data_IF_966124496296
#
_entry.id   IF_966124496296
#
_cell.length_a   1.000
_cell.length_b   1.000
_cell.length_c   1.000
_cell.angle_alpha   90.00
_cell.angle_beta   90.00
_cell.angle_gamma   90.00
#
_symmetry.space_group_name_H-M   'P 1'
#
loop_
_entity.id
_entity.type
_entity.pdbx_description
1 polymer ?
#
# COMPACT_ATOMS: atom_id res chain seq x y z
N UNK A 1 53.92 3.44 68.42
CA UNK A 1 52.81 2.37 68.52
C UNK A 1 51.81 2.33 67.78
N UNK A 2 51.64 1.50 66.46
CA UNK A 2 50.72 1.12 65.88
C UNK A 2 49.33 2.08 65.21
N UNK A 3 49.33 2.10 63.97
CA UNK A 3 49.01 0.77 62.96
C UNK A 3 48.35 1.98 61.57
N UNK A 4 49.02 1.02 60.90
CA UNK A 4 48.29 1.40 59.38
C UNK A 4 46.64 1.41 58.80
N UNK A 5 46.61 1.86 58.05
CA UNK A 5 45.56 1.26 57.09
C UNK A 5 45.29 2.02 55.44
N UNK A 6 45.86 1.58 54.45
CA UNK A 6 45.77 2.07 52.74
C UNK A 6 44.42 1.84 52.66
N UNK A 7 44.29 2.91 51.31
CA UNK A 7 43.06 2.79 50.42
C UNK A 7 43.76 3.35 49.40
N UNK A 8 43.67 1.97 48.30
CA UNK A 8 44.06 1.79 47.09
C UNK A 8 42.54 2.91 46.17
N UNK A 9 43.69 3.87 45.48
CA UNK A 9 42.19 4.46 45.08
C UNK A 9 42.44 3.62 43.20
N UNK A 10 40.90 2.89 43.18
CA UNK A 10 40.89 2.38 41.65
C UNK A 10 40.91 3.01 40.48
N UNK A 11 41.92 3.58 40.03
CA UNK A 11 41.72 3.88 38.21
C UNK A 11 40.68 3.13 37.65
N UNK A 12 39.81 3.64 37.91
CA UNK A 12 38.64 3.17 36.33
C UNK A 12 39.30 3.76 35.03
N UNK A 13 39.69 2.74 34.32
CA UNK A 13 39.92 2.85 32.54
C UNK A 13 38.57 3.06 32.24
N UNK A 14 37.88 4.54 32.07
CA UNK A 14 36.84 4.03 31.04
C UNK A 14 37.27 3.65 29.54
N UNK A 15 36.59 2.73 29.26
CA UNK A 15 36.79 2.39 27.55
C UNK A 15 35.96 2.86 27.24
N UNK A 16 36.03 4.27 25.91
CA UNK A 16 35.01 4.48 25.05
C UNK A 16 35.24 3.02 24.00
N UNK A 17 33.80 2.22 24.54
CA UNK A 17 33.47 1.61 23.29
C UNK A 17 32.56 2.58 22.53
N UNK A 18 33.43 2.83 21.12
CA UNK A 18 32.89 3.38 19.86
C UNK A 18 32.58 2.51 19.23
N UNK A 19 30.42 2.23 19.89
CA UNK A 19 29.54 1.81 18.96
C UNK A 19 29.52 2.83 17.45
N UNK A 20 30.23 1.83 16.33
CA UNK A 20 29.75 2.44 15.14
C UNK A 20 28.68 1.91 15.03
N UNK A 21 27.50 3.01 15.48
CA UNK A 21 26.05 2.99 14.34
C UNK A 21 26.73 3.53 13.21
N UNK A 22 26.52 2.39 12.38
CA UNK A 22 26.82 2.68 10.74
C UNK A 22 25.78 3.66 10.72
N UNK A 23 26.15 4.82 10.26
CA UNK A 23 25.15 5.97 9.45
C UNK A 23 25.13 5.40 8.15
N UNK A 24 24.27 4.36 8.27
CA UNK A 24 23.44 3.86 6.81
C UNK A 24 22.84 5.51 6.27
N UNK A 25 23.46 6.65 5.48
CA UNK A 25 23.24 7.39 5.34
C UNK A 25 21.92 7.52 3.90
N UNK A 26 20.77 8.51 4.41
CA UNK A 26 19.86 9.19 2.78
C UNK A 26 19.98 8.81 1.84
N UNK A 27 21.83 8.76 1.36
CA UNK A 27 22.10 8.66 -0.01
C UNK A 27 21.67 6.70 -0.51
N UNK A 28 21.69 6.11 0.31
CA UNK A 28 21.57 4.83 -0.38
C UNK A 28 19.80 4.31 -0.19
N UNK A 29 18.55 5.03 -0.14
CA UNK A 29 17.44 4.68 -0.38
C UNK A 29 16.63 4.40 -1.28
N UNK A 30 15.70 3.64 -1.28
CA UNK A 30 15.51 3.01 -2.67
C UNK A 30 16.47 1.83 -3.30
N UNK A 31 18.10 2.12 -3.17
CA UNK A 31 19.05 0.86 -3.54
C UNK A 31 18.58 -0.56 -3.70
N UNK A 32 18.00 -1.51 -4.89
CA UNK A 32 17.80 -2.83 -4.39
C UNK A 32 18.65 -3.71 -4.17
N UNK A 33 18.73 -4.62 -3.58
CA UNK A 33 20.30 -5.17 -2.63
C UNK A 33 20.18 -6.85 -2.78
N UNK A 34 18.62 -7.22 -2.73
CA UNK A 34 18.22 -8.17 -3.57
C UNK A 34 17.18 -8.61 -4.85
N UNK A 35 17.27 -9.05 -5.70
CA UNK A 35 16.01 -9.17 -6.66
C UNK A 35 16.27 -10.61 -7.00
N UNK A 36 15.10 -11.26 -6.84
CA UNK A 36 14.49 -12.61 -7.47
C UNK A 36 13.33 -12.78 -8.05
N UNK A 37 12.98 -13.42 -9.14
CA UNK A 37 12.01 -14.23 -10.14
C UNK A 37 10.77 -14.34 -9.07
N UNK A 38 9.89 -14.19 -8.89
CA UNK A 38 8.73 -14.18 -8.37
C UNK A 38 8.17 -15.89 -8.62
N UNK A 39 7.65 -17.06 -7.97
CA UNK A 39 7.31 -17.98 -8.45
C UNK A 39 6.31 -18.04 -8.83
N UNK A 40 6.40 -18.78 -10.06
CA UNK A 40 5.01 -19.11 -11.09
C UNK A 40 4.09 -19.50 -10.16
N UNK A 41 2.90 -19.00 -11.20
CA UNK A 41 1.51 -19.51 -10.13
C UNK A 41 0.95 -20.51 -10.64
N UNK A 42 0.88 -21.38 -9.58
CA UNK A 42 1.02 -22.26 -9.82
C UNK A 42 -0.87 -23.49 -9.02
N UNK A 43 -1.50 -22.27 -8.95
CA UNK A 43 -3.10 -22.26 -8.67
C UNK A 43 -3.62 -22.77 -9.23
N UNK A 44 -4.63 -23.73 -9.61
CA UNK A 44 -5.80 -24.15 -11.35
C UNK A 44 -7.38 -23.25 -10.55
N UNK A 45 -7.66 -23.09 -12.03
CA UNK A 45 -8.92 -22.21 -11.92
C UNK A 45 -10.05 -23.01 -10.93
N UNK A 46 -9.69 -23.98 -10.53
CA UNK A 46 -10.75 -25.02 -9.77
C UNK A 46 -10.39 -24.41 -8.18
N UNK A 47 -8.70 -24.05 -7.90
CA UNK A 47 -8.27 -23.70 -6.52
C UNK A 47 -8.78 -22.15 -6.41
N UNK A 48 -8.79 -21.34 -7.60
CA UNK A 48 -9.11 -20.19 -8.08
C UNK A 48 -10.58 -19.62 -7.10
N UNK A 49 -11.43 -20.45 -7.78
CA UNK A 49 -12.77 -20.32 -7.42
C UNK A 49 -13.27 -20.67 -6.44
N UNK A 50 -12.48 -21.63 -5.23
CA UNK A 50 -12.52 -22.64 -3.87
C UNK A 50 -12.05 -21.49 -2.97
N UNK A 51 -10.73 -20.57 -3.74
CA UNK A 51 -10.39 -19.72 -2.44
C UNK A 51 -11.31 -18.41 -2.21
N UNK A 52 -11.46 -18.11 -3.77
CA UNK A 52 -12.69 -17.31 -3.63
C UNK A 52 -13.69 -16.87 -3.01
N UNK A 53 -14.77 -18.47 -2.89
CA UNK A 53 -16.02 -18.66 -2.02
C UNK A 53 -14.95 -18.40 -0.58
N UNK A 54 -13.99 -19.43 -0.27
CA UNK A 54 -13.21 -19.26 1.51
C UNK A 54 -13.31 -17.66 1.45
N UNK A 55 -13.16 -16.72 1.12
CA UNK A 55 -12.74 -15.67 1.31
C UNK A 55 -14.15 -14.51 1.20
N UNK A 56 -15.05 -15.18 0.68
CA UNK A 56 -16.31 -14.27 1.06
C UNK A 56 -16.73 -14.89 2.05
N UNK A 57 -16.94 -16.25 2.61
CA UNK A 57 -17.25 -16.60 3.65
C UNK A 57 -16.43 -16.10 4.97
N UNK A 58 -15.24 -15.83 4.56
CA UNK A 58 -14.62 -14.81 5.58
C UNK A 58 -14.81 -13.68 5.85
N UNK A 59 -14.97 -13.06 4.99
CA UNK A 59 -15.57 -12.04 4.64
C UNK A 59 -16.95 -11.53 5.55
N UNK A 60 -18.02 -12.29 5.69
CA UNK A 60 -19.14 -12.21 6.12
C UNK A 60 -19.21 -13.03 7.75
N UNK A 61 -18.34 -13.77 8.01
CA UNK A 61 -18.08 -13.75 9.10
C UNK A 61 -17.45 -13.07 10.13
N UNK A 62 -16.47 -12.24 9.42
CA UNK A 62 -15.69 -10.95 10.08
C UNK A 62 -16.88 -10.06 10.14
N UNK A 63 -17.41 -9.89 9.26
CA UNK A 63 -18.84 -8.44 9.72
C UNK A 63 -19.79 -8.97 10.44
N UNK A 64 -20.12 -10.36 10.16
CA UNK A 64 -20.56 -10.37 11.61
C UNK A 64 -20.04 -10.26 12.97
N UNK A 65 -19.14 -10.55 12.94
CA UNK A 65 -18.14 -10.68 14.57
C UNK A 65 -18.20 -8.63 14.83
N UNK A 66 -18.48 -8.44 14.00
CA UNK A 66 -18.28 -6.38 14.34
C UNK A 66 -19.52 -6.35 13.89
N UNK A 67 -20.82 -7.16 14.29
CA UNK A 67 -22.34 -6.47 14.05
C UNK A 67 -22.76 -6.12 12.76
N UNK A 68 -21.94 -6.87 11.71
CA UNK A 68 -22.93 -6.09 10.18
C UNK A 68 -23.55 -7.42 9.68
N UNK A 69 -24.41 -7.35 9.24
CA UNK A 69 -24.53 -8.63 8.57
C UNK A 69 -24.70 -8.38 7.03
N UNK A 70 -24.12 -9.17 6.44
CA UNK A 70 -24.12 -9.20 5.17
C UNK A 70 -24.44 -10.53 4.32
N UNK A 71 -24.86 -10.45 2.83
CA UNK A 71 -25.10 -11.71 2.78
C UNK A 71 -24.58 -12.51 1.56
N UNK A 72 -23.96 -13.31 1.41
CA UNK A 72 -23.18 -13.86 -0.12
C UNK A 72 -23.61 -13.96 -1.00
N UNK A 73 -23.10 -12.92 -1.85
CA UNK A 73 -23.78 -12.69 -2.97
C UNK A 73 -23.31 -14.07 -4.17
N UNK A 74 -23.62 -15.25 -4.35
CA UNK A 74 -23.65 -16.09 -5.50
C UNK A 74 -23.23 -15.36 -6.64
N UNK A 75 -23.72 -14.44 -7.31
CA UNK A 75 -23.50 -13.61 -8.18
C UNK A 75 -22.06 -13.17 -8.97
N UNK A 76 -21.42 -13.10 -7.79
CA UNK A 76 -20.00 -12.46 -7.53
C UNK A 76 -19.33 -13.57 -8.46
N UNK A 77 -19.81 -14.73 -8.48
CA UNK A 77 -18.87 -15.74 -9.42
C UNK A 77 -19.12 -15.27 -10.59
N UNK A 78 -20.35 -14.67 -11.16
CA UNK A 78 -20.29 -14.78 -12.63
C UNK A 78 -20.07 -13.43 -13.16
N UNK A 79 -18.92 -12.82 -11.90
CA UNK A 79 -18.05 -11.53 -12.34
C UNK A 79 -16.59 -11.78 -13.03
N UNK A 80 -16.41 -12.80 -11.80
CA UNK A 80 -15.02 -13.80 -12.01
C UNK A 80 -14.25 -13.78 -13.63
N UNK A 81 -12.92 -13.85 -13.94
CA UNK A 81 -12.34 -14.26 -15.05
C UNK A 81 -13.30 -15.49 -15.32
N UNK A 82 -13.17 -16.06 -16.95
CA UNK A 82 -13.64 -17.05 -17.26
C UNK A 82 -12.44 -17.77 -17.33
N UNK A 83 -12.49 -19.77 -17.19
CA UNK A 83 -11.17 -20.14 -17.35
C UNK A 83 -10.25 -20.09 -17.95
N UNK A 84 -10.56 -19.83 -19.67
CA UNK A 84 -9.63 -19.30 -20.45
C UNK A 84 -9.00 -17.65 -20.01
N UNK A 85 -9.59 -16.80 -19.78
CA UNK A 85 -9.37 -15.52 -19.02
C UNK A 85 -8.39 -16.03 -17.82
N UNK A 86 -8.58 -16.73 -16.79
CA UNK A 86 -8.18 -16.89 -15.78
C UNK A 86 -6.57 -17.30 -16.15
N UNK A 87 -6.52 -18.43 -16.52
CA UNK A 87 -5.45 -19.47 -17.15
C UNK A 87 -4.45 -18.17 -18.23
N UNK A 88 -4.83 -17.60 -18.83
CA UNK A 88 -4.08 -16.25 -19.83
C UNK A 88 -3.40 -16.08 -18.96
N UNK A 89 -4.34 -15.17 -17.83
CA UNK A 89 -3.55 -14.28 -16.69
C UNK A 89 -2.63 -15.04 -15.83
N UNK A 90 -2.93 -16.15 -15.83
CA UNK A 90 -2.24 -16.71 -14.81
C UNK A 90 -0.84 -17.47 -15.25
N UNK A 91 -0.94 -17.57 -16.70
CA UNK A 91 0.38 -17.77 -17.44
C UNK A 91 1.79 -16.71 -17.22
N UNK A 92 0.77 -15.51 -17.25
CA UNK A 92 1.65 -14.15 -17.17
C UNK A 92 2.78 -14.39 -18.57
N UNK A 93 2.30 -14.64 -19.52
CA UNK A 93 3.23 -15.05 -20.59
C UNK A 93 3.32 -13.59 -21.27
N UNK A 94 4.85 -13.01 -21.48
CA UNK A 94 5.14 -11.99 -21.79
C UNK A 94 5.43 -10.66 -20.83
N UNK A 95 5.32 -11.12 -19.57
CA UNK A 95 5.23 -10.45 -18.24
C UNK A 95 5.99 -11.28 -16.83
N UNK A 96 6.86 -10.28 -16.40
CA UNK A 96 7.35 -10.63 -15.01
C UNK A 96 7.33 -9.96 -13.93
N UNK A 97 7.51 -10.44 -12.85
CA UNK A 97 7.15 -10.38 -11.28
C UNK A 97 8.57 -10.64 -10.46
N UNK A 98 9.51 -9.41 -9.80
CA UNK A 98 10.59 -9.63 -9.26
C UNK A 98 9.86 -9.34 -7.76
N UNK A 99 10.32 -10.00 -6.73
CA UNK A 99 10.71 -10.00 -5.40
C UNK A 99 12.22 -9.02 -5.18
N UNK A 100 11.82 -7.90 -4.73
CA UNK A 100 12.80 -7.03 -4.14
C UNK A 100 13.12 -7.24 -2.89
N UNK A 101 14.33 -7.08 -2.38
CA UNK A 101 14.86 -6.16 -1.12
C UNK A 101 15.35 -5.04 -1.31
N UNK A 102 14.91 -3.59 -1.32
CA UNK A 102 15.79 -2.60 -1.05
C UNK A 102 15.78 -1.66 0.52
N UNK A 103 16.80 -1.11 0.34
CA UNK A 103 16.79 0.10 1.32
C UNK A 103 15.80 1.48 1.89
N UNK A 104 15.60 1.31 2.77
CA UNK A 104 14.90 2.57 3.31
C UNK A 104 15.28 2.96 4.48
N UNK A 105 15.47 4.11 4.67
CA UNK A 105 15.95 4.48 6.51
C UNK A 105 17.43 3.55 6.95
N UNK A 106 17.76 3.09 6.03
CA UNK A 106 18.63 2.60 6.66
C UNK A 106 18.49 0.12 6.86
N UNK A 107 17.26 0.55 7.05
CA UNK A 107 16.22 -0.99 6.71
C UNK A 107 15.84 -1.45 5.37
N UNK A 108 16.23 -3.04 5.60
CA UNK A 108 16.13 -3.79 4.09
C UNK A 108 14.51 -4.41 4.25
N UNK A 109 13.44 -3.65 3.29
CA UNK A 109 12.44 -3.28 3.35
C UNK A 109 11.73 -4.28 1.72
N UNK A 110 11.12 -4.99 1.86
CA UNK A 110 10.54 -6.15 0.92
C UNK A 110 9.54 -5.30 0.39
N UNK A 111 9.73 -5.84 -1.17
CA UNK A 111 8.69 -4.86 -2.54
C UNK A 111 8.43 -5.99 -3.44
N UNK A 112 7.86 -5.63 -4.52
CA UNK A 112 7.51 -6.60 -5.54
C UNK A 112 7.96 -5.02 -6.93
N UNK A 113 8.32 -5.70 -8.14
CA UNK A 113 8.47 -5.30 -9.46
C UNK A 113 7.89 -5.94 -9.99
N UNK A 114 6.11 -5.69 -10.84
CA UNK A 114 6.06 -6.30 -11.90
C UNK A 114 5.91 -5.56 -13.10
N UNK A 115 6.37 -5.85 -14.25
CA UNK A 115 6.49 -5.56 -15.76
C UNK A 115 6.23 -5.76 -17.06
N UNK A 116 6.46 -5.84 -18.30
CA UNK A 116 6.65 -6.56 -19.11
C UNK A 116 8.15 -7.05 -19.17
N UNK A 117 8.37 -8.19 -20.23
CA UNK A 117 9.61 -9.02 -19.87
C UNK A 117 10.45 -8.24 -21.29
N UNK A 118 10.06 -7.58 -21.96
CA UNK A 118 10.70 -6.91 -23.05
C UNK A 118 10.30 -5.21 -23.01
N UNK A 119 11.52 -4.37 -22.38
CA UNK A 119 11.69 -3.40 -22.10
C UNK A 119 13.07 -2.63 -22.88
N UNK A 120 13.35 -3.21 -23.39
CA UNK A 120 14.52 -3.45 -23.65
C UNK A 120 14.16 -1.70 -25.09
N UNK A 121 14.84 -0.60 -24.73
CA UNK A 121 14.42 0.79 -25.38
C UNK A 121 13.45 1.10 -24.85
N UNK A 122 12.63 1.07 -24.33
CA UNK A 122 11.83 1.83 -24.10
C UNK A 122 11.59 1.84 -22.13
N UNK A 123 10.93 3.17 -21.94
CA UNK A 123 10.42 4.10 -20.35
C UNK A 123 9.12 4.27 -20.63
N UNK A 124 8.71 2.76 -19.46
CA UNK A 124 7.30 2.66 -19.32
C UNK A 124 6.82 3.85 -17.96
N UNK A 125 5.56 3.60 -17.65
CA UNK A 125 5.04 4.83 -16.61
C UNK A 125 4.77 3.71 -15.71
N UNK A 126 5.39 4.13 -14.31
CA UNK A 126 5.03 3.72 -12.72
C UNK A 126 3.90 3.62 -12.55
N UNK A 127 3.29 2.63 -11.72
CA UNK A 127 2.14 3.03 -10.80
C UNK A 127 2.73 2.26 -9.81
N UNK A 128 3.20 3.26 -8.42
CA UNK A 128 3.32 3.17 -7.03
C UNK A 128 1.86 1.86 -6.55
N UNK A 129 1.96 1.20 -6.03
CA UNK A 129 0.69 0.40 -5.49
C UNK A 129 1.17 0.67 -3.98
N UNK A 130 -0.50 0.64 -3.42
CA UNK A 130 -0.37 0.76 -1.50
C UNK A 130 -1.04 -0.41 -1.75
N UNK A 131 -0.89 -1.13 -0.73
CA UNK A 131 -1.19 -2.53 -0.45
C UNK A 131 -2.51 -1.75 1.07
N UNK A 132 -3.62 -2.60 1.02
CA UNK A 132 -4.56 -2.66 2.13
C UNK A 132 -3.76 -3.07 3.53
N UNK A 133 -4.73 -3.02 4.81
CA UNK A 133 -4.23 -4.13 5.54
C UNK A 133 -3.23 -3.96 6.33
N UNK A 134 -2.62 -4.97 7.14
CA UNK A 134 -1.40 -4.22 8.26
C UNK A 134 -1.46 -6.05 8.30
N UNK A 135 0.28 -6.28 8.56
CA UNK A 135 0.80 -7.04 9.40
C UNK A 135 0.81 -8.21 7.75
N UNK A 136 0.49 -9.82 8.61
CA UNK A 136 -0.20 -10.30 7.51
C UNK A 136 -1.43 -10.11 6.51
N UNK A 137 -2.59 -9.20 7.09
CA UNK A 137 -3.65 -9.26 6.44
C UNK A 137 -2.82 -8.33 5.24
N UNK A 138 -3.60 -8.56 3.79
CA UNK A 138 -3.50 -7.91 3.11
C UNK A 138 -2.21 -6.92 2.38
N UNK A 139 -1.16 -8.91 2.97
CA UNK A 139 -0.11 -8.85 2.10
C UNK A 139 0.37 -8.66 0.94
N UNK A 140 1.19 -8.20 -0.09
CA UNK A 140 1.44 -8.24 -1.25
C UNK A 140 1.92 -9.59 -1.49
N UNK A 141 1.35 -10.20 -2.61
CA UNK A 141 1.65 -11.77 -3.15
C UNK A 141 2.10 -11.93 -4.44
N UNK A 142 3.02 -12.06 -5.04
CA UNK A 142 3.07 -12.13 -6.80
C UNK A 142 1.97 -12.16 -7.55
N UNK A 143 0.54 -12.84 -6.91
CA UNK A 143 -0.20 -12.80 -8.00
C UNK A 143 -1.31 -11.86 -7.16
N UNK A 144 -1.38 -11.00 -6.56
CA UNK A 144 -3.00 -10.61 -6.03
C UNK A 144 -2.66 -9.98 -7.40
N UNK A 145 -4.37 -9.49 -7.59
CA UNK A 145 -5.08 -8.98 -8.68
C UNK A 145 -4.55 -9.64 -9.90
N UNK A 146 -4.17 -11.18 -10.17
CA UNK A 146 -3.52 -11.73 -11.52
C UNK A 146 -2.07 -11.20 -11.87
N UNK A 147 -1.22 -10.85 -10.58
CA UNK A 147 0.02 -9.73 -11.04
C UNK A 147 -0.24 -8.42 -11.68
N UNK A 148 -0.92 -8.03 -11.10
CA UNK A 148 -1.45 -6.81 -11.71
C UNK A 148 -1.62 -6.94 -13.00
N UNK A 149 -2.18 -7.77 -14.01
CA UNK A 149 -2.30 -8.27 -15.39
C UNK A 149 -2.94 -7.29 -16.19
N UNK A 150 -4.03 -6.45 -15.70
CA UNK A 150 -4.40 -5.01 -16.51
C UNK A 150 -3.93 -4.36 -16.24
N UNK A 151 -2.97 -3.59 -15.43
CA UNK A 151 -2.21 -2.50 -15.48
C UNK A 151 -0.80 -2.74 -16.33
N UNK A 152 -0.07 -4.23 -16.15
CA UNK A 152 1.28 -4.63 -16.35
C UNK A 152 1.14 -4.47 -18.57
N UNK A 153 -0.40 -5.61 -19.45
CA UNK A 153 -0.66 -5.95 -20.07
C UNK A 153 -0.99 -4.19 -20.88
N UNK A 154 -1.30 -3.38 -19.80
CA UNK A 154 -1.67 -2.05 -20.45
C UNK A 154 -0.30 -0.93 -20.43
N UNK A 155 1.28 -1.54 -20.23
CA UNK A 155 2.29 -1.02 -20.61
C UNK A 155 2.69 -0.23 -19.16
N UNK A 156 2.38 0.00 -17.98
CA UNK A 156 3.17 -0.02 -17.29
C UNK A 156 4.00 -0.83 -16.14
N UNK A 157 4.75 -0.19 -15.46
CA UNK A 157 5.25 -0.71 -14.62
C UNK A 157 4.73 -1.03 -13.48
N UNK A 158 4.65 -1.38 -12.67
CA UNK A 158 3.87 -1.51 -10.81
C UNK A 158 4.85 -2.18 -9.95
N UNK A 159 4.92 -0.92 -9.11
CA UNK A 159 5.85 -1.38 -8.24
C UNK A 159 5.11 -1.27 -6.50
N UNK A 160 5.29 -1.71 -5.68
CA UNK A 160 4.57 -2.57 -4.40
C UNK A 160 5.77 -2.33 -3.11
N UNK A 161 5.15 -1.46 -2.27
CA UNK A 161 6.46 -1.74 -0.92
C UNK A 161 5.32 -3.04 -0.30
N UNK A 162 5.97 -4.08 0.71
CA UNK A 162 5.28 -4.69 1.65
C UNK A 162 5.08 -3.83 2.78
N UNK A 163 5.60 -2.80 3.01
CA UNK A 163 6.17 -1.71 4.59
C UNK A 163 7.14 -2.79 5.51
N UNK A 164 7.87 -1.78 5.96
CA UNK A 164 8.97 -2.50 6.60
C UNK A 164 8.36 -2.98 7.74
N UNK A 165 9.28 -4.03 8.32
CA UNK A 165 8.86 -5.53 9.43
C UNK A 165 7.79 -6.36 8.40
N UNK A 166 7.87 -6.29 7.18
CA UNK A 166 7.15 -7.62 6.82
C UNK A 166 7.72 -8.23 5.86
N UNK A 167 7.11 -9.51 5.87
CA UNK A 167 7.55 -10.25 4.83
C UNK A 167 8.84 -10.62 4.98
N UNK A 168 9.86 -10.76 6.06
CA UNK A 168 10.90 -11.49 6.41
C UNK A 168 11.88 -9.95 6.43
N UNK A 169 11.50 -8.73 6.13
CA UNK A 169 11.82 -7.65 6.18
C UNK A 169 12.19 -6.94 7.14
N UNK A 170 13.30 -5.84 7.47
CA UNK A 170 13.36 -5.37 8.86
C UNK A 170 12.52 -4.10 8.92
N UNK A 171 12.82 -4.05 10.62
CA UNK A 171 12.06 -2.56 10.97
C UNK A 171 10.46 -3.10 11.41
N UNK A 172 9.84 -2.29 12.10
CA UNK A 172 8.70 -2.30 12.12
C UNK A 172 7.70 -1.52 12.15
N UNK A 173 6.48 -2.54 11.37
CA UNK A 173 5.44 -1.91 10.55
C UNK A 173 4.63 -0.79 11.28
N UNK A 174 4.33 0.74 10.64
CA UNK A 174 3.74 1.07 11.52
C UNK A 174 2.38 1.77 10.55
N UNK A 175 1.10 2.02 11.14
CA UNK A 175 0.10 2.79 10.62
C UNK A 175 -0.08 4.14 9.92
N UNK A 176 0.95 4.13 8.69
CA UNK A 176 0.93 5.61 8.61
C UNK A 176 1.74 6.39 8.81
N UNK A 177 3.07 5.90 9.37
CA UNK A 177 4.26 6.79 10.08
C UNK A 177 5.53 6.50 10.03
N UNK A 178 6.46 6.05 9.78
CA UNK A 178 7.97 5.54 9.25
C UNK A 178 7.45 4.61 7.85
N UNK A 179 6.67 4.09 7.89
CA UNK A 179 6.27 3.33 6.79
C UNK A 179 5.74 3.96 5.28
N UNK A 180 5.65 5.17 5.37
CA UNK A 180 5.40 6.24 4.70
C UNK A 180 6.37 6.45 4.00
N UNK A 181 7.90 6.13 4.55
CA UNK A 181 9.33 6.78 3.60
C UNK A 181 9.48 5.63 2.91
N UNK A 182 9.05 3.98 3.25
CA UNK A 182 9.25 3.12 2.44
C UNK A 182 8.70 3.18 1.41
N UNK A 183 7.44 3.77 1.18
CA UNK A 183 6.71 4.49 -0.07
C UNK A 183 7.22 5.54 -1.26
N UNK A 184 7.91 6.62 -0.35
CA UNK A 184 8.33 7.55 -1.05
C UNK A 184 9.91 7.00 -1.46
N UNK A 185 10.63 5.83 -0.79
CA UNK A 185 12.11 5.50 -1.30
C UNK A 185 11.49 4.72 -2.65
N UNK A 186 10.13 4.61 -2.97
CA UNK A 186 10.12 4.13 -4.80
C UNK A 186 10.74 4.78 -5.17
N UNK A 187 10.54 6.22 -5.24
CA UNK A 187 11.23 7.31 -6.08
C UNK A 187 12.30 6.90 -6.88
N UNK A 188 13.61 7.03 -5.75
CA UNK A 188 14.85 6.80 -6.00
C UNK A 188 14.75 5.53 -6.70
N UNK A 189 14.20 4.23 -6.39
CA UNK A 189 13.94 3.11 -6.26
C UNK A 189 13.97 2.91 -8.15
N UNK A 190 12.63 3.44 -8.50
CA UNK A 190 12.45 3.56 -9.98
C UNK A 190 13.11 4.02 -10.64
N UNK A 191 13.45 5.35 -10.62
CA UNK A 191 15.20 5.89 -11.44
C UNK A 191 16.23 5.16 -11.81
N UNK A 192 16.41 4.24 -10.45
CA UNK A 192 17.62 3.57 -11.22
C UNK A 192 17.51 1.84 -12.04
N UNK A 193 15.93 1.76 -12.20
CA UNK A 193 15.44 0.95 -13.18
C UNK A 193 15.76 0.96 -14.75
N UNK A 194 16.36 2.20 -15.00
CA UNK A 194 16.28 2.45 -16.36
C UNK A 194 15.36 2.31 -17.45
N UNK A 195 14.41 1.92 -17.15
CA UNK A 195 13.13 0.99 -18.11
C UNK A 195 11.70 2.05 -17.65
N UNK A 196 12.18 2.35 -16.38
CA UNK A 196 10.89 3.77 -15.99
C UNK A 196 10.67 5.17 -16.43
N UNK A 197 9.83 5.22 -17.04
CA UNK A 197 9.73 6.91 -16.99
C UNK A 197 9.25 7.46 -16.14
N UNK A 198 10.21 7.97 -15.50
CA UNK A 198 10.07 9.29 -14.22
C UNK A 198 9.20 10.87 -14.31
N UNK A 199 8.94 10.89 -15.86
CA UNK A 199 7.92 11.70 -16.05
C UNK A 199 6.58 11.63 -15.74
N UNK A 200 6.27 10.16 -15.98
CA UNK A 200 4.43 9.84 -15.46
C UNK A 200 4.58 8.77 -14.63
N UNK A 201 4.55 9.33 -13.32
CA UNK A 201 4.70 8.11 -12.20
C UNK A 201 2.90 8.41 -11.46
N UNK A 202 2.10 7.36 -11.22
CA UNK A 202 0.87 7.13 -10.78
C UNK A 202 0.57 6.51 -9.11
N UNK A 203 0.11 6.71 -8.63
CA UNK A 203 -0.12 6.05 -7.38
C UNK A 203 -1.44 5.02 -7.43
N UNK A 204 -1.74 4.02 -7.38
CA UNK A 204 -2.92 3.07 -6.87
C UNK A 204 -2.64 3.02 -5.27
N UNK A 205 -4.25 3.25 -4.59
CA UNK A 205 -3.98 2.28 -2.92
C UNK A 205 -5.60 2.18 -2.79
N UNK A 206 -5.87 0.83 -2.14
CA UNK A 206 -7.08 -0.15 -1.74
C UNK A 206 -7.07 0.20 -0.50
N UNK A 207 -8.24 0.79 0.46
CA UNK A 207 -8.11 0.43 1.47
C UNK A 207 -7.14 1.41 2.71
N UNK A 208 -6.61 1.14 3.84
CA UNK A 208 -5.57 1.77 4.00
C UNK A 208 -4.65 2.21 2.98
N UNK A 209 -3.83 1.92 2.01
CA UNK A 209 -3.53 2.10 0.78
C UNK A 209 -3.83 3.24 0.21
N UNK A 210 -5.18 3.90 0.25
CA UNK A 210 -5.67 4.99 -0.30
C UNK A 210 -5.22 5.59 0.65
N UNK A 211 -4.79 5.38 1.98
CA UNK A 211 -4.34 6.42 3.23
C UNK A 211 -3.28 6.70 2.73
N UNK A 212 -2.02 5.57 2.58
CA UNK A 212 -0.94 5.80 2.63
C UNK A 212 -0.34 6.55 1.38
N UNK A 213 -1.35 6.50 -0.07
CA UNK A 213 -1.36 7.21 -1.06
C UNK A 213 -1.62 8.94 -0.60
N UNK A 214 -2.29 9.04 0.07
CA UNK A 214 -2.85 10.24 0.53
C UNK A 214 -1.38 10.81 1.45
N UNK A 215 -0.77 10.41 2.17
CA UNK A 215 0.14 10.60 3.32
C UNK A 215 1.72 11.06 2.26
N UNK A 216 2.10 9.93 1.64
CA UNK A 216 2.35 10.60 0.79
C UNK A 216 2.80 11.61 -0.97
N UNK A 217 1.62 12.03 -1.06
CA UNK A 217 1.10 12.89 -1.41
C UNK A 217 1.48 14.19 -0.77
N UNK A 218 0.84 14.17 0.52
CA UNK A 218 1.19 15.17 2.12
C UNK A 218 2.61 15.69 2.27
N UNK A 219 3.92 14.71 1.95
CA UNK A 219 4.92 14.66 1.59
C UNK A 219 5.44 14.62 0.54
N UNK A 220 5.22 15.26 -0.61
CA UNK A 220 5.66 15.99 -1.97
C UNK A 220 5.87 14.79 -2.76
N UNK A 221 5.72 13.63 -2.67
CA UNK A 221 5.70 12.75 -3.76
C UNK A 221 5.16 12.99 -5.20
N UNK A 222 6.53 13.01 -6.42
CA UNK A 222 6.04 13.57 -6.91
C UNK A 222 5.60 12.60 -8.24
N UNK A 223 4.05 12.82 -8.13
CA UNK A 223 3.21 12.01 -8.91
C UNK A 223 2.25 12.56 -9.80
N UNK A 224 1.76 12.61 -11.48
CA UNK A 224 0.90 13.19 -12.18
C UNK A 224 -0.77 13.01 -11.72
N UNK A 225 -1.04 11.84 -10.86
CA UNK A 225 -2.05 11.39 -10.06
C UNK A 225 -1.99 9.97 -9.66
N UNK A 226 -3.29 10.21 -8.52
CA UNK A 226 -3.60 9.40 -7.90
C UNK A 226 -4.90 8.65 -7.75
N UNK A 227 -5.29 7.23 -7.76
CA UNK A 227 -6.16 6.62 -7.70
C UNK A 227 -6.48 5.67 -6.25
N UNK A 228 -7.33 5.66 -5.59
CA UNK A 228 -7.82 4.93 -4.73
C UNK A 228 -9.45 4.08 -4.96
N UNK A 229 -9.50 3.31 -4.11
CA UNK A 229 -10.62 2.56 -3.81
C UNK A 229 -10.94 2.17 -2.68
N UNK A 230 -12.10 2.59 -1.93
CA UNK A 230 -12.27 2.55 -0.65
C UNK A 230 -11.25 2.88 0.69
N UNK A 231 -10.46 4.36 -0.16
CA UNK A 231 -9.58 4.85 0.98
C UNK A 231 -9.77 5.63 2.11
N UNK A 232 -9.93 5.39 3.82
CA UNK A 232 -10.40 5.85 4.25
C UNK A 232 -9.76 7.62 4.31
N UNK A 233 -10.73 8.21 4.88
CA UNK A 233 -10.45 9.50 4.51
C UNK A 233 -10.15 11.06 5.88
N UNK A 234 -10.70 10.12 6.98
CA UNK A 234 -10.90 10.79 8.68
C UNK A 234 -11.38 9.35 9.54
N UNK A 235 -9.78 8.65 9.82
CA UNK A 235 -9.91 7.76 11.06
C UNK A 235 -10.27 8.19 12.30
N UNK A 236 -10.23 9.62 12.99
CA UNK A 236 -10.81 10.32 13.90
C UNK A 236 -12.63 10.07 13.50
N UNK A 237 -13.06 10.36 12.43
CA UNK A 237 -14.78 10.19 12.75
C UNK A 237 -15.41 9.02 12.04
N UNK A 238 -14.56 7.83 11.78
CA UNK A 238 -14.98 6.53 11.83
C UNK A 238 -14.95 5.46 12.80
N UNK A 239 -15.99 4.61 12.05
CA UNK A 239 -15.94 3.56 13.16
C UNK A 239 -14.43 3.09 14.11
N UNK A 240 -14.22 3.18 14.79
CA UNK A 240 -12.86 2.84 15.46
C UNK A 240 -12.53 2.01 16.64
N UNK A 241 -13.87 1.05 16.67
CA UNK A 241 -14.12 0.21 17.40
C UNK A 241 -13.37 -1.18 16.98
N UNK A 242 -13.10 -1.02 15.45
CA UNK A 242 -12.68 -2.10 15.08
C UNK A 242 -11.59 -2.71 14.97
N UNK A 243 -10.74 -1.04 14.29
CA UNK A 243 -9.21 -0.71 14.38
C UNK A 243 -8.47 -0.33 15.42
N UNK A 244 -9.04 -0.34 16.79
CA UNK A 244 -8.68 0.22 18.03
C UNK A 244 -7.32 -0.57 18.23
N UNK A 245 -7.19 -1.96 18.18
CA UNK A 245 -5.85 -2.64 18.80
C UNK A 245 -5.19 -2.61 17.57
N UNK A 246 -5.34 -2.36 16.58
CA UNK A 246 -4.11 -2.11 15.24
C UNK A 246 -3.80 -0.83 15.53
N UNK A 247 -4.14 -0.17 16.13
CA UNK A 247 -4.08 1.77 16.32
C UNK A 247 -3.27 1.71 17.18
N UNK A 248 -3.40 0.97 18.55
CA UNK A 248 -3.00 1.04 20.05
C UNK A 248 -1.37 0.65 19.56
N UNK A 249 -1.21 -0.84 18.93
CA UNK A 249 0.08 -1.40 18.56
C UNK A 249 0.79 -0.86 17.25
N UNK A 250 0.27 -0.10 16.33
CA UNK A 250 0.88 0.08 14.58
C UNK A 250 0.67 1.60 14.91
N UNK A 251 0.57 2.28 15.63
CA UNK A 251 0.32 3.77 15.71
C UNK A 251 1.39 4.25 16.88
N UNK A 252 2.12 5.00 16.60
CA UNK A 252 3.60 5.50 18.28
C UNK A 252 2.85 5.94 18.75
N UNK A 253 3.04 6.29 19.78
CA UNK A 253 2.79 6.75 20.91
C UNK A 253 0.82 7.38 21.30
N UNK A 254 0.02 6.26 20.65
CA UNK A 254 -1.67 6.53 20.13
C UNK A 254 -2.20 6.50 21.77
N UNK A 255 -1.42 5.47 22.73
CA UNK A 255 -2.26 5.78 23.73
C UNK A 255 -2.41 7.43 24.87
N UNK A 256 -1.10 8.06 24.22
CA UNK A 256 -0.72 9.07 24.96
C UNK A 256 -1.53 10.29 23.88
N UNK A 257 -1.78 10.15 22.44
CA UNK A 257 -1.87 11.03 21.74
C UNK A 257 -3.05 10.90 20.80
N UNK A 258 -4.02 9.57 20.58
CA UNK A 258 -5.08 8.89 19.77
C UNK A 258 -5.90 9.82 18.58
N UNK A 259 -6.02 11.05 19.48
CA UNK A 259 -6.88 11.72 18.51
C UNK A 259 -6.04 12.89 17.49
N UNK A 260 -4.90 13.64 18.07
CA UNK A 260 -4.15 14.16 16.98
C UNK A 260 -3.43 12.94 15.94
N UNK A 261 -2.91 11.92 16.36
CA UNK A 261 -2.33 10.75 15.52
C UNK A 261 -3.18 10.12 14.73
N UNK A 262 -4.40 9.84 14.81
CA UNK A 262 -5.34 9.94 13.49
C UNK A 262 -6.18 10.97 12.58
N UNK A 263 -5.81 12.38 13.37
CA UNK A 263 -6.12 13.29 12.81
C UNK A 263 -4.82 13.74 11.54
N UNK A 264 -3.54 13.65 12.04
CA UNK A 264 -2.49 13.07 11.12
C UNK A 264 -2.13 11.87 9.80
N UNK A 265 -3.60 11.05 10.49
CA UNK A 265 -3.34 10.15 9.37
C UNK A 265 -4.60 10.14 8.26
N UNK A 266 -5.22 11.35 8.45
CA UNK A 266 -6.63 11.69 7.84
C UNK A 266 -6.85 12.63 6.60
N UNK A 267 -6.57 12.49 6.02
CA UNK A 267 -7.11 13.72 4.86
C UNK A 267 -7.79 14.95 4.28
N UNK A 268 -9.04 14.53 5.37
CA UNK A 268 -10.06 15.18 5.79
C UNK A 268 -9.89 16.48 6.25
N UNK A 269 -8.69 16.58 6.94
CA UNK A 269 -7.90 17.72 7.87
C UNK A 269 -6.78 18.10 7.40
N UNK A 270 -6.73 17.95 6.11
CA UNK A 270 -5.54 18.38 5.49
C UNK A 270 -5.08 18.58 3.95
N UNK A 271 -7.11 18.78 3.59
CA UNK A 271 -7.55 18.63 2.04
C UNK A 271 -6.18 19.58 0.88
N UNK A 272 -6.02 20.34 1.71
CA UNK A 272 -5.01 21.64 1.04
C UNK A 272 -3.93 20.98 0.52
N UNK A 273 -3.23 20.25 0.95
CA UNK A 273 -1.77 19.63 0.71
C UNK A 273 -2.01 18.31 -0.79
N UNK A 274 -3.13 18.01 -0.63
CA UNK A 274 -3.52 17.21 -2.51
C UNK A 274 -3.14 18.23 -3.40
N UNK A 275 -2.28 17.65 -4.17
CA UNK A 275 -1.77 18.87 -5.40
C UNK A 275 -1.54 18.07 -6.42
N UNK A 276 -2.36 16.69 -6.27
CA UNK A 276 -2.60 15.53 -7.46
C UNK A 276 -3.65 15.23 -7.85
N UNK A 277 -4.25 15.15 -8.70
CA UNK A 277 -5.22 14.32 -9.33
C UNK A 277 -5.80 13.32 -8.68
N UNK A 278 -6.97 13.60 -8.44
CA UNK A 278 -7.46 12.49 -7.65
C UNK A 278 -8.69 11.59 -8.33
N UNK A 279 -8.91 10.35 -8.50
CA UNK A 279 -9.78 9.89 -8.74
C UNK A 279 -10.19 8.66 -7.55
N UNK A 280 -11.18 9.08 -6.80
CA UNK A 280 -11.91 8.25 -5.59
C UNK A 280 -12.91 7.50 -6.05
N UNK A 281 -12.62 6.12 -5.89
CA UNK A 281 -13.78 4.86 -5.79
C UNK A 281 -14.34 4.34 -4.69
N UNK A 282 -15.28 4.27 -4.74
CA UNK A 282 -16.26 3.87 -3.46
C UNK A 282 -17.11 2.47 -3.74
N UNK A 283 -17.26 2.02 -2.93
CA UNK A 283 -18.35 0.37 -2.88
C UNK A 283 -19.34 1.22 -1.98
N UNK A 284 -20.48 1.54 -2.76
CA UNK A 284 -21.80 2.26 -2.01
C UNK A 284 -22.50 1.45 -0.87
N UNK A 285 -22.21 -0.14 -0.79
CA UNK A 285 -21.96 -1.09 0.77
C UNK A 285 -21.19 -1.30 1.13
N UNK A 286 -19.97 -0.57 0.99
CA UNK A 286 -18.72 -0.90 1.85
C UNK A 286 -18.91 -0.93 3.69
N UNK A 287 -18.29 -1.70 4.15
CA UNK A 287 -19.17 -2.07 5.67
C UNK A 287 -18.01 -1.78 6.36
N UNK A 288 -16.35 -2.00 5.13
CA UNK A 288 -15.42 -1.88 6.30
C UNK A 288 -14.98 -0.18 6.24
N UNK A 289 -15.03 0.47 5.17
CA UNK A 289 -14.43 2.06 5.04
C UNK A 289 -15.89 2.45 3.84
N UNK A 290 -16.74 3.10 5.28
CA UNK A 290 -18.25 3.36 4.93
C UNK A 290 -18.16 4.73 3.95
N UNK A 291 -18.83 4.81 2.78
CA UNK A 291 -19.01 5.55 1.71
C UNK A 291 -19.01 7.09 2.15
N UNK A 292 -19.54 7.56 3.07
CA UNK A 292 -19.31 8.91 4.04
C UNK A 292 -17.54 9.50 3.66
N UNK A 293 -16.84 8.73 4.13
CA UNK A 293 -15.42 8.98 4.50
C UNK A 293 -14.73 9.37 2.99
N UNK A 294 -14.91 8.84 1.21
CA UNK A 294 -15.12 9.23 0.49
C UNK A 294 -15.72 10.41 -0.17
N UNK A 295 -16.69 10.29 0.60
CA UNK A 295 -17.89 11.47 -0.13
C UNK A 295 -17.50 12.89 1.11
N UNK A 296 -16.68 13.03 2.21
CA UNK A 296 -16.40 13.47 2.81
C UNK A 296 -15.07 14.15 2.46
N UNK A 297 -14.08 13.62 1.99
CA UNK A 297 -12.92 14.05 0.78
C UNK A 297 -13.37 14.87 -0.53
N UNK A 298 -14.42 14.15 -1.11
CA UNK A 298 -14.82 14.61 -1.88
C UNK A 298 -15.47 16.01 -2.05
N UNK A 299 -16.89 16.05 -0.77
CA UNK A 299 -16.71 17.87 -0.68
C UNK A 299 -15.23 18.46 -0.41
N UNK A 300 -14.77 18.50 0.52
CA UNK A 300 -13.23 19.19 0.72
C UNK A 300 -12.49 19.37 -0.42
N UNK A 301 -12.32 18.67 -1.20
CA UNK A 301 -11.71 19.08 -2.25
C UNK A 301 -12.69 19.65 -3.40
N UNK A 302 -13.97 19.52 -3.69
CA UNK A 302 -14.82 20.54 -4.42
C UNK A 302 -15.09 21.72 -3.77
N UNK A 303 -14.80 22.22 -2.41
CA UNK A 303 -14.66 23.48 -1.79
C UNK A 303 -13.48 23.78 -1.83
N UNK A 304 -12.33 23.46 -2.03
CA UNK A 304 -10.99 23.97 -2.48
C UNK A 304 -10.55 23.49 -3.78
N UNK A 305 -11.38 23.50 -4.60
CA UNK A 305 -11.39 23.43 -6.26
C UNK A 305 -10.17 22.83 -6.83
N UNK A 306 -9.86 21.46 -5.93
CA UNK A 306 -9.11 20.46 -6.71
C UNK A 306 -9.56 20.12 -7.73
N UNK A 307 -8.44 19.26 -8.43
CA UNK A 307 -8.73 18.27 -9.42
C UNK A 307 -9.17 17.22 -8.91
N UNK A 308 -10.54 16.39 -9.12
CA UNK A 308 -10.98 15.07 -8.85
C UNK A 308 -11.95 14.25 -9.32
N UNK A 309 -12.13 13.07 -9.34
CA UNK A 309 -13.20 12.58 -9.66
C UNK A 309 -14.10 11.67 -9.07
N UNK A 310 -14.84 11.50 -8.85
CA UNK A 310 -16.11 10.27 -7.89
C UNK A 310 -16.70 9.54 -8.33
N UNK A 311 -16.27 8.32 -7.58
CA UNK A 311 -17.33 7.21 -8.38
C UNK A 311 -18.07 6.48 -7.22
N UNK A 312 -19.09 6.27 -7.17
CA UNK A 312 -19.75 5.25 -6.04
C UNK A 312 -20.61 4.19 -6.76
N UNK A 313 -20.15 3.04 -7.14
CA UNK A 313 -20.66 1.74 -7.21
C UNK A 313 -21.67 1.50 -6.16
N UNK A 314 -23.06 2.09 -6.46
CA UNK A 314 -24.10 1.43 -5.47
C UNK A 314 -24.14 -0.06 -5.62
N UNK A 315 -24.27 -0.49 -4.51
CA UNK A 315 -24.84 -2.04 -3.80
C UNK A 315 -23.58 -2.67 -3.73
N UNK A 316 -21.82 -1.82 -4.34
CA UNK A 316 -20.99 -2.54 -4.32
C UNK A 316 -20.04 -2.92 -2.82
N UNK A 317 -18.96 -3.87 -2.73
CA UNK A 317 -18.32 -4.01 -1.50
C UNK A 317 -17.14 -2.99 -1.48
N UNK A 318 -15.98 -3.56 -0.24
CA UNK A 318 -14.92 -2.92 0.15
C UNK A 318 -14.02 -3.03 -0.73
N UNK A 319 -13.98 -3.71 -2.08
CA UNK A 319 -12.76 -4.13 -2.55
C UNK A 319 -13.65 -3.89 -4.50
N UNK A 320 -14.86 -3.17 -4.29
CA UNK A 320 -15.79 -2.84 -5.42
C UNK A 320 -15.70 -4.07 -6.29
N UNK A 321 -16.11 -5.17 -5.72
CA UNK A 321 -15.77 -6.79 -6.41
C UNK A 321 -16.95 -7.37 -7.78
N UNK A 322 -18.01 -6.13 -7.73
CA UNK A 322 -18.48 -6.41 -8.52
C UNK A 322 -18.45 -5.50 -10.06
N UNK A 323 -17.74 -4.63 -9.62
CA UNK A 323 -17.13 -3.88 -10.80
C UNK A 323 -16.31 -3.64 -11.09
N UNK A 324 -15.25 -4.63 -10.44
CA UNK A 324 -13.83 -4.48 -10.12
C UNK A 324 -13.20 -4.22 -11.90
N UNK A 325 -13.69 -4.66 -12.86
CA UNK A 325 -13.10 -4.46 -13.93
C UNK A 325 -13.15 -3.16 -14.24
N UNK A 326 -14.60 -2.02 -14.36
CA UNK A 326 -14.78 -1.12 -14.37
C UNK A 326 -13.79 -0.50 -13.29
N UNK A 327 -13.84 -0.71 -12.40
CA UNK A 327 -12.95 0.55 -11.09
C UNK A 327 -11.50 0.30 -11.99
N UNK A 328 -10.82 -0.94 -12.21
CA UNK A 328 -9.37 -1.00 -13.02
C UNK A 328 -9.27 -0.30 -14.44
N UNK A 329 -10.57 -0.70 -15.01
CA UNK A 329 -10.32 0.09 -16.63
C UNK A 329 -10.24 2.01 -16.50
N UNK A 330 -10.92 2.34 -15.25
CA UNK A 330 -11.33 3.39 -14.85
C UNK A 330 -10.32 4.45 -14.52
N UNK A 331 -9.62 3.55 -13.58
CA UNK A 331 -7.83 3.61 -13.16
C UNK A 331 -7.34 4.05 -13.93
N UNK A 332 -7.03 2.82 -15.09
CA UNK A 332 -6.28 3.14 -16.39
C UNK A 332 -6.04 4.28 -17.20
N UNK A 333 -7.43 4.75 -17.56
CA UNK A 333 -7.94 5.86 -18.36
C UNK A 333 -7.48 6.78 -17.31
N UNK A 334 -8.24 7.13 -16.64
CA UNK A 334 -7.21 8.16 -15.76
C UNK A 334 -5.48 8.56 -15.62
N UNK A 335 -4.77 7.70 -15.29
CA UNK A 335 -3.63 7.69 -15.55
C UNK A 335 -3.63 7.94 -16.51
N UNK A 336 -3.47 7.35 -17.27
CA UNK A 336 -3.26 7.45 -19.08
C UNK A 336 -3.76 9.29 -19.51
N UNK A 337 -4.82 9.66 -19.02
CA UNK A 337 -5.72 10.90 -19.16
C UNK A 337 -4.27 12.05 -18.57
N UNK A 338 -3.73 11.76 -17.49
CA UNK A 338 -2.22 12.25 -16.88
C UNK A 338 -0.73 12.08 -17.23
N UNK A 339 -0.77 11.45 -18.51
CA UNK A 339 0.28 11.40 -18.74
C UNK A 339 0.83 12.67 -19.78
N UNK A 340 2.10 12.92 -19.37
CA UNK A 340 3.09 14.32 -19.98
C UNK A 340 3.04 14.07 -21.26
#
# INVERSE_FOLDING_TARGET
>A
MTKTLSLLGLTILLLCASSAIAQNSAADSGAIIEQTPCTPNSVTYEQFLERFKQRQTQDVEAAKREGVTIEPDPRLISRLPSRDEYELRRTYAGFECQRIKYLSDGLKVIGYIWKPKNTTGKKLPLIIYNRGGNREFGKLTPWMQYGFYDFVSNGFVVIGSQYRGNDGGEGQEEFGGADVHDVLNIIPLAKSLGYVDMSNVFMFGESRGGMMAFLAVANNIPVNAVATIGGPADLATGDRSRMITNYQELIPDFSKHSEPSLRERSVAYWPEKINAPLLLIQGGADWRTNRSQTLVLAQKLQELHKNYELIVYSGDNHGVAYNRNDGTRRIIEWFRGHIK
#
